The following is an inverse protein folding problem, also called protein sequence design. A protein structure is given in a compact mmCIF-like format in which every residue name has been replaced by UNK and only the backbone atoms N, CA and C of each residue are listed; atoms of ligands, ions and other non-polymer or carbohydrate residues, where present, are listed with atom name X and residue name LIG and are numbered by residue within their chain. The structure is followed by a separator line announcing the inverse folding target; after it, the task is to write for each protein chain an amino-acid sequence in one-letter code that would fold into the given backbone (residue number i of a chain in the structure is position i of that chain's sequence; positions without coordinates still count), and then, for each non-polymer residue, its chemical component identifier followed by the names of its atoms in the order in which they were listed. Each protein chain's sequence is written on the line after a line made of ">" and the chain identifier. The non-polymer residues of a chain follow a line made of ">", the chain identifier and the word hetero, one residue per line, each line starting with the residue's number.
data_IF_323630596649
#
_entry.id   IF_323630596649
#
_cell.length_a   1.000
_cell.length_b   1.000
_cell.length_c   1.000
_cell.angle_alpha   90.00
_cell.angle_beta   90.00
_cell.angle_gamma   90.00
#
_symmetry.space_group_name_H-M   'P 1'
#
loop_
_entity.id
_entity.type
_entity.pdbx_description
1 polymer ?
#
# COMPACT_ATOMS: atom_id res chain seq x y z
N UNK A 1 -34.26 -8.87 12.26
CA UNK A 1 -33.08 -8.90 13.67
C UNK A 1 -33.08 -10.70 13.95
N UNK A 2 -32.32 -11.45 13.94
CA UNK A 2 -31.25 -12.39 14.65
C UNK A 2 -31.93 -12.62 16.36
N UNK A 3 -32.58 -13.18 16.48
CA UNK A 3 -32.90 -13.55 17.91
C UNK A 3 -31.23 -13.12 19.20
N UNK A 4 -30.13 -13.98 18.65
CA UNK A 4 -28.97 -13.93 19.09
C UNK A 4 -28.23 -12.50 19.45
N UNK A 5 -28.19 -11.91 18.36
CA UNK A 5 -28.14 -10.19 18.06
C UNK A 5 -29.03 -9.51 19.22
N UNK A 6 -30.21 -9.34 19.45
CA UNK A 6 -30.81 -9.11 20.73
C UNK A 6 -30.24 -9.45 21.86
N UNK A 7 -30.34 -10.25 21.83
CA UNK A 7 -30.06 -10.78 22.87
C UNK A 7 -28.57 -10.34 23.18
N UNK A 8 -27.39 -10.50 22.87
CA UNK A 8 -25.81 -9.57 23.35
C UNK A 8 -26.23 -8.00 22.99
N UNK A 9 -26.74 -7.67 22.17
CA UNK A 9 -27.58 -5.75 22.34
C UNK A 9 -27.73 -5.92 23.73
N UNK A 10 -29.04 -6.09 24.12
CA UNK A 10 -29.51 -6.13 25.33
C UNK A 10 -28.53 -6.45 27.03
N UNK A 11 -27.78 -7.48 26.31
CA UNK A 11 -27.37 -8.08 27.76
C UNK A 11 -25.58 -8.07 27.86
N UNK A 12 -25.18 -7.75 26.48
CA UNK A 12 -23.54 -7.77 26.37
C UNK A 12 -22.93 -9.07 26.51
N UNK A 13 -23.70 -10.00 26.62
CA UNK A 13 -23.39 -11.26 26.24
C UNK A 13 -24.15 -11.95 25.48
N UNK A 14 -23.68 -13.31 25.07
CA UNK A 14 -24.19 -13.92 24.14
C UNK A 14 -25.46 -14.85 24.36
N UNK A 15 -26.33 -16.07 23.60
CA UNK A 15 -27.35 -16.71 24.12
C UNK A 15 -26.41 -17.38 25.33
N UNK A 16 -25.17 -18.30 25.25
CA UNK A 16 -24.57 -18.61 26.16
C UNK A 16 -24.03 -18.32 27.75
N UNK A 17 -24.17 -16.52 27.98
CA UNK A 17 -23.74 -15.95 28.58
C UNK A 17 -22.21 -15.42 28.64
N UNK A 18 -21.79 -16.16 27.41
CA UNK A 18 -20.43 -15.54 27.20
C UNK A 18 -20.04 -14.05 26.20
N UNK A 19 -18.94 -13.49 26.63
CA UNK A 19 -18.86 -12.73 26.08
C UNK A 19 -18.13 -12.63 24.38
N UNK A 20 -18.76 -12.02 23.46
CA UNK A 20 -18.56 -11.96 21.47
C UNK A 20 -17.24 -12.19 21.29
N UNK A 21 -16.86 -12.82 20.90
CA UNK A 21 -15.75 -12.71 20.10
C UNK A 21 -15.30 -12.45 18.53
N UNK A 22 -16.30 -11.54 18.20
CA UNK A 22 -15.84 -10.73 17.39
C UNK A 22 -15.15 -9.68 17.35
N UNK A 23 -14.83 -8.82 18.55
CA UNK A 23 -13.49 -7.79 18.64
C UNK A 23 -11.89 -8.52 18.65
N UNK A 24 -12.19 -9.71 18.77
CA UNK A 24 -10.73 -10.74 18.86
C UNK A 24 -10.70 -10.92 17.06
N UNK A 25 -11.55 -11.79 16.84
CA UNK A 25 -11.84 -11.86 14.74
C UNK A 25 -11.13 -10.51 14.28
N UNK A 26 -12.14 -9.60 15.04
CA UNK A 26 -11.48 -7.94 14.39
C UNK A 26 -9.98 -8.02 14.66
N UNK A 27 -9.42 -7.58 15.28
CA UNK A 27 -8.56 -7.50 16.14
C UNK A 27 -7.07 -8.46 14.85
N UNK A 28 -7.54 -9.89 14.97
CA UNK A 28 -6.82 -10.64 14.19
C UNK A 28 -6.53 -10.02 12.75
N UNK A 29 -8.13 -10.45 12.15
CA UNK A 29 -8.21 -9.68 10.43
C UNK A 29 -7.64 -8.26 10.31
N UNK A 30 -7.57 -7.20 11.27
CA UNK A 30 -7.04 -5.97 11.01
C UNK A 30 -5.42 -6.13 10.67
N UNK A 31 -4.74 -7.02 12.00
CA UNK A 31 -3.42 -7.35 11.43
C UNK A 31 -3.20 -8.32 10.10
N UNK A 32 -3.64 -9.31 10.33
CA UNK A 32 -3.67 -10.00 8.94
C UNK A 32 -3.53 -9.43 7.77
N UNK A 33 -4.72 -8.87 7.57
CA UNK A 33 -4.74 -7.71 6.44
C UNK A 33 -3.33 -6.89 6.30
N UNK A 34 -3.01 -6.11 7.32
CA UNK A 34 -2.22 -5.38 6.88
C UNK A 34 -0.60 -5.64 6.87
N UNK A 35 -0.36 -7.23 7.28
CA UNK A 35 0.35 -7.83 6.93
C UNK A 35 0.70 -8.66 5.61
N UNK A 36 -0.25 -8.87 4.88
CA UNK A 36 -0.53 -8.81 3.64
C UNK A 36 -0.17 -7.70 2.92
N UNK A 37 -0.64 -6.38 3.46
CA UNK A 37 -0.97 -5.39 2.31
C UNK A 37 0.70 -4.94 2.04
N UNK A 38 1.40 -5.07 3.31
CA UNK A 38 3.06 -4.83 4.05
C UNK A 38 3.49 -5.43 2.93
N UNK A 39 3.81 -6.88 3.06
CA UNK A 39 3.87 -8.21 2.20
C UNK A 39 4.06 -7.36 0.79
N UNK A 40 2.50 -7.00 0.09
CA UNK A 40 2.70 -6.64 -1.27
C UNK A 40 3.35 -5.14 -1.01
N UNK A 41 3.35 -4.76 -0.98
CA UNK A 41 4.08 -3.04 -1.43
C UNK A 41 5.66 -3.40 -1.18
N UNK A 42 5.91 -4.34 -0.17
CA UNK A 42 7.31 -4.35 -0.08
C UNK A 42 8.14 -5.33 -1.43
N UNK A 43 7.03 -6.12 -2.04
CA UNK A 43 7.49 -6.56 -3.39
C UNK A 43 7.18 -6.16 -4.65
N UNK A 44 5.94 -5.06 -4.55
CA UNK A 44 5.47 -4.24 -5.50
C UNK A 44 6.80 -2.95 -6.06
N UNK A 45 7.19 -2.57 -4.57
CA UNK A 45 8.02 -1.34 -4.89
C UNK A 45 9.45 -1.80 -5.28
N UNK A 46 10.23 -3.44 -5.15
CA UNK A 46 10.98 -3.80 -5.84
C UNK A 46 10.41 -4.41 -7.60
N UNK A 47 8.96 -5.31 -7.50
CA UNK A 47 9.02 -5.00 -9.06
C UNK A 47 9.22 -4.01 -9.45
N UNK A 48 8.19 -2.65 -9.42
CA UNK A 48 8.35 -1.32 -10.23
C UNK A 48 9.79 -1.12 -10.51
N UNK A 49 10.50 -1.35 -9.77
CA UNK A 49 12.04 -0.68 -9.52
C UNK A 49 12.81 -1.34 -10.69
N UNK A 50 12.09 -2.61 -11.26
CA UNK A 50 12.95 -2.96 -12.37
C UNK A 50 13.26 -2.03 -13.65
N UNK A 51 12.29 -0.63 -13.72
CA UNK A 51 13.03 -0.38 -14.57
C UNK A 51 14.81 0.55 -14.22
N UNK A 52 15.11 0.35 -13.25
CA UNK A 52 16.29 1.25 -12.59
C UNK A 52 17.78 0.35 -13.39
N UNK A 53 17.31 -0.91 -13.72
CA UNK A 53 18.03 -1.93 -14.34
C UNK A 53 17.39 -1.84 -16.42
N UNK A 54 16.47 -0.69 -16.85
CA UNK A 54 16.62 -0.98 -18.52
C UNK A 54 14.90 -0.74 -18.43
N UNK A 55 14.50 -0.32 -19.31
CA UNK A 55 13.49 -0.66 -20.15
C UNK A 55 12.99 -1.85 -20.54
N UNK A 56 13.61 -3.12 -21.17
CA UNK A 56 13.37 -4.21 -21.47
C UNK A 56 13.41 -4.96 -20.26
N UNK A 57 14.26 -4.82 -18.73
CA UNK A 57 13.99 -5.24 -17.90
C UNK A 57 12.94 -5.01 -16.84
N UNK A 58 12.12 -3.42 -17.11
CA UNK A 58 10.74 -3.41 -16.50
C UNK A 58 9.60 -4.08 -17.75
N UNK A 59 9.86 -4.31 -19.32
CA UNK A 59 9.24 -4.58 -19.96
C UNK A 59 8.95 -6.45 -19.95
N UNK A 60 9.84 -7.01 -19.17
CA UNK A 60 9.67 -8.75 -19.49
C UNK A 60 9.19 -9.06 -18.12
N UNK A 61 9.29 -8.06 -17.23
CA UNK A 61 8.79 -8.29 -15.43
C UNK A 61 7.53 -8.23 -15.64
N UNK A 62 6.86 -7.04 -16.76
CA UNK A 62 5.59 -6.82 -16.80
C UNK A 62 4.49 -8.24 -17.21
N UNK A 63 5.53 -8.58 -18.54
CA UNK A 63 5.36 -9.77 -19.38
C UNK A 63 5.34 -10.70 -18.47
N UNK A 64 6.18 -11.48 -17.82
CA UNK A 64 5.89 -12.41 -16.75
C UNK A 64 4.86 -12.09 -15.95
N UNK A 65 4.51 -11.08 -15.37
CA UNK A 65 3.20 -11.14 -14.48
C UNK A 65 1.57 -11.31 -15.32
N UNK A 66 1.90 -10.98 -16.80
CA UNK A 66 0.75 -11.70 -18.21
C UNK A 66 0.60 -12.87 -18.08
N UNK A 67 1.71 -13.81 -17.45
CA UNK A 67 1.82 -15.23 -17.79
C UNK A 67 2.39 -15.63 -19.13
N UNK A 68 2.93 -14.69 -19.80
CA UNK A 68 3.58 -14.54 -21.16
C UNK A 68 4.35 -16.45 -21.28
N UNK A 69 5.06 -16.20 -20.50
CA UNK A 69 5.66 -18.13 -20.17
C UNK A 69 4.46 -19.27 -20.09
N UNK A 70 3.60 -18.49 -20.49
CA UNK A 70 2.57 -19.80 -19.97
C UNK A 70 1.01 -19.34 -21.89
N UNK A 71 0.76 -18.38 -21.98
CA UNK A 71 0.15 -17.30 -22.89
C UNK A 71 0.84 -16.46 -23.83
N UNK A 72 0.85 -16.87 -24.67
CA UNK A 72 1.62 -16.31 -25.78
C UNK A 72 0.97 -14.53 -26.17
N UNK A 73 2.49 -13.32 -25.73
CA UNK A 73 2.28 -12.43 -25.98
C UNK A 73 1.51 -11.89 -24.35
N UNK A 74 1.17 -12.75 -23.53
CA UNK A 74 0.94 -12.20 -21.79
C UNK A 74 -0.93 -11.73 -22.36
N UNK A 75 -2.07 -11.89 -21.07
CA UNK A 75 -2.64 -11.23 -21.14
C UNK A 75 -2.82 -10.38 -19.40
N UNK A 76 -3.09 -9.30 -20.38
CA UNK A 76 -3.44 -7.75 -18.93
C UNK A 76 -3.77 -8.28 -18.00
N UNK A 77 -4.98 -8.90 -18.22
CA UNK A 77 -6.07 -9.38 -17.52
C UNK A 77 -6.21 -9.85 -16.17
N UNK A 78 -4.83 -10.97 -15.70
CA UNK A 78 -4.46 -11.20 -14.88
C UNK A 78 -3.92 -10.34 -14.00
N UNK A 79 -3.16 -8.92 -14.29
CA UNK A 79 -2.91 -7.94 -13.46
C UNK A 79 -4.61 -6.79 -12.76
N UNK A 80 -5.33 -7.06 -13.72
CA UNK A 80 -6.52 -6.53 -13.41
C UNK A 80 -6.98 -7.31 -12.45
N UNK A 81 -7.38 -8.44 -12.40
CA UNK A 81 -7.59 -9.71 -11.36
C UNK A 81 -7.03 -9.02 -9.80
N UNK A 82 -5.66 -9.69 -10.19
CA UNK A 82 -4.35 -8.91 -8.79
C UNK A 82 -4.77 -7.97 -8.18
N UNK A 83 -4.94 -6.50 -9.08
CA UNK A 83 -5.93 -5.50 -8.30
C UNK A 83 -6.34 -5.67 -7.87
N UNK A 84 -8.13 -5.83 -8.42
CA UNK A 84 -9.23 -6.06 -7.74
C UNK A 84 -9.15 -7.06 -6.65
N UNK A 85 -8.12 -7.78 -6.66
CA UNK A 85 -7.78 -8.57 -5.08
C UNK A 85 -7.24 -7.61 -3.92
N UNK A 86 -6.30 -7.17 -4.34
CA UNK A 86 -5.50 -6.43 -3.81
C UNK A 86 -6.32 -5.15 -3.18
N UNK A 87 -7.55 -4.19 -4.29
CA UNK A 87 -8.39 -3.74 -3.72
C UNK A 87 -9.29 -4.06 -2.46
N UNK A 88 -10.00 -5.34 -2.73
CA UNK A 88 -10.65 -5.99 -1.53
C UNK A 88 -10.18 -6.07 -0.14
N UNK A 89 -9.12 -6.50 -0.22
CA UNK A 89 -7.92 -6.24 1.22
C UNK A 89 -7.22 -5.04 1.75
N UNK A 90 -7.36 -4.12 0.99
CA UNK A 90 -7.55 -2.29 1.12
C UNK A 90 -8.19 -1.52 1.71
N UNK A 91 -9.66 -2.10 0.93
CA UNK A 91 -10.75 -1.81 1.79
C UNK A 91 -11.29 -2.46 2.99
N UNK A 92 -10.87 -3.92 3.11
CA UNK A 92 -10.97 -4.52 4.32
C UNK A 92 -10.29 -4.22 5.46
N UNK A 93 -8.81 -4.08 4.77
CA UNK A 93 -8.32 -3.38 5.59
C UNK A 93 -8.65 -1.81 6.37
N UNK A 94 -8.85 -1.03 5.55
CA UNK A 94 -9.41 0.55 5.97
C UNK A 94 -10.77 0.45 6.75
N UNK A 95 -11.50 -0.40 6.53
CA UNK A 95 -12.79 -0.17 7.50
C UNK A 95 -12.44 -0.88 8.54
N UNK A 96 -11.56 -1.73 9.01
CA UNK A 96 -11.64 -1.95 9.84
C UNK A 96 -10.56 -1.00 10.92
N UNK A 97 -9.47 -0.59 10.56
CA UNK A 97 -8.65 -0.29 10.88
C UNK A 97 -9.27 1.18 11.33
N UNK A 98 -9.76 1.68 10.77
CA UNK A 98 -10.68 3.13 10.38
C UNK A 98 -11.37 3.67 12.08
N UNK A 99 -11.51 2.28 12.89
CA UNK A 99 -12.56 2.33 14.33
C UNK A 99 -11.18 2.62 15.37
N UNK A 100 -9.81 2.72 15.14
CA UNK A 100 -8.98 3.36 15.85
C UNK A 100 -8.51 4.85 15.41
N UNK A 101 -9.36 5.59 14.78
CA UNK A 101 -9.22 6.89 14.73
C UNK A 101 -9.42 7.80 16.28
N UNK A 102 -9.27 8.63 15.90
CA UNK A 102 -10.27 10.22 17.11
C UNK A 102 -11.34 10.47 16.43
N UNK A 103 -12.39 9.65 17.02
CA UNK A 103 -13.83 10.47 16.33
C UNK A 103 -14.44 11.33 16.24
N UNK A 104 -13.63 12.10 17.00
CA UNK A 104 -14.15 13.48 17.32
C UNK A 104 -13.46 14.72 17.64
N UNK A 105 -13.62 16.02 17.83
CA UNK A 105 -12.88 16.90 18.25
C UNK A 105 -12.03 16.94 19.70
N UNK A 106 -13.21 16.44 20.59
CA UNK A 106 -12.72 16.11 21.33
C UNK A 106 -11.50 15.19 21.84
N UNK A 107 -11.47 13.95 21.42
CA UNK A 107 -10.70 13.01 20.98
C UNK A 107 -9.15 13.43 20.23
N UNK A 108 -9.44 14.17 19.08
CA UNK A 108 -8.39 14.65 17.99
C UNK A 108 -7.82 15.36 19.28
N UNK A 109 -7.99 16.50 19.42
CA UNK A 109 -7.70 17.10 20.34
C UNK A 109 -6.58 16.97 21.58
N UNK A 110 -7.46 16.06 22.85
CA UNK A 110 -6.61 15.34 23.77
C UNK A 110 -5.85 14.23 23.14
N UNK A 111 -5.74 13.66 22.44
CA UNK A 111 -4.74 12.87 21.84
C UNK A 111 -3.23 13.96 21.33
N UNK A 112 -3.91 14.96 20.03
CA UNK A 112 -2.39 16.21 20.33
C UNK A 112 -1.94 16.84 20.70
N UNK A 113 -2.96 16.81 22.40
CA UNK A 113 -2.12 17.51 23.34
C UNK A 113 -1.31 16.19 24.01
N UNK A 114 -1.62 15.36 24.16
CA UNK A 114 -0.90 14.06 25.04
C UNK A 114 0.26 14.28 24.23
N UNK A 115 -0.04 13.58 23.21
CA UNK A 115 1.22 13.04 22.08
C UNK A 115 2.60 14.00 22.57
N UNK A 116 2.31 15.44 22.34
CA UNK A 116 3.06 16.19 22.57
C UNK A 116 3.38 16.46 23.90
N UNK A 117 3.28 16.61 25.01
CA UNK A 117 3.55 16.18 26.46
C UNK A 117 4.41 15.11 26.61
N UNK A 118 3.65 14.20 26.27
CA UNK A 118 4.87 13.16 26.19
C UNK A 118 5.72 12.73 25.94
N UNK A 119 6.00 13.58 24.34
CA UNK A 119 7.03 13.64 23.23
C UNK A 119 7.57 12.24 22.74
N UNK A 120 6.34 10.98 23.46
CA UNK A 120 7.16 9.46 23.20
C UNK A 120 7.03 8.94 21.53
N UNK A 121 8.41 8.42 21.25
CA UNK A 121 8.36 8.40 20.03
C UNK A 121 7.35 7.14 19.24
N UNK A 122 7.26 6.21 19.31
CA UNK A 122 5.92 5.06 19.65
C UNK A 122 4.39 5.67 19.34
N UNK A 123 4.74 6.65 20.15
CA UNK A 123 2.97 7.43 20.42
C UNK A 123 2.70 8.34 18.96
N UNK A 124 4.11 8.89 18.77
CA UNK A 124 4.11 9.94 17.70
C UNK A 124 4.15 9.07 16.29
N UNK A 125 5.16 7.86 16.55
CA UNK A 125 4.58 6.51 15.12
C UNK A 125 3.47 6.15 14.99
N UNK A 126 2.39 6.40 15.78
CA UNK A 126 1.03 6.00 15.88
C UNK A 126 0.30 7.35 15.03
N UNK A 127 0.44 8.20 15.39
CA UNK A 127 0.06 9.52 14.50
C UNK A 127 0.69 9.69 13.51
N UNK A 128 1.54 9.10 13.05
CA UNK A 128 2.36 9.03 11.49
C UNK A 128 1.04 7.81 11.18
N UNK A 129 0.80 7.27 11.47
CA UNK A 129 0.17 5.81 10.56
C UNK A 129 -1.21 6.14 10.56
N UNK A 130 -1.89 7.15 11.23
CA UNK A 130 -3.46 7.79 10.85
C UNK A 130 -3.43 8.29 9.78
N UNK A 131 -2.13 9.41 10.01
CA UNK A 131 -2.06 10.62 8.88
C UNK A 131 -1.65 9.91 7.45
N UNK A 132 -0.85 8.84 7.50
CA UNK A 132 -0.67 8.48 6.05
C UNK A 132 -1.55 7.25 6.00
N UNK A 133 -2.82 6.59 6.57
CA UNK A 133 -3.80 5.89 6.43
C UNK A 133 -4.30 6.60 5.60
N UNK A 134 -4.75 7.83 6.13
CA UNK A 134 -6.12 9.17 5.82
C UNK A 134 -5.69 9.27 4.71
N UNK A 135 -4.53 9.69 4.31
CA UNK A 135 -3.89 10.06 2.85
C UNK A 135 -4.20 8.86 1.98
N UNK A 136 -3.71 7.53 2.11
CA UNK A 136 -3.70 6.32 1.53
C UNK A 136 -5.73 5.95 0.95
N UNK A 137 -6.82 6.78 1.98
CA UNK A 137 -7.93 6.67 1.40
C UNK A 137 -8.20 6.89 -0.09
N UNK A 138 -6.84 8.06 -0.88
CA UNK A 138 -7.42 8.85 -1.53
C UNK A 138 -6.35 8.34 -2.59
N UNK A 139 -5.26 8.43 -2.13
CA UNK A 139 -3.74 8.35 -3.02
C UNK A 139 -4.12 6.69 -3.50
N UNK A 140 -3.92 5.86 -2.69
CA UNK A 140 -4.23 4.48 -2.90
C UNK A 140 -5.31 4.01 -4.03
N UNK A 141 -6.29 4.63 -3.83
CA UNK A 141 -7.45 4.37 -4.57
C UNK A 141 -7.82 4.18 -5.82
N UNK A 142 -7.28 5.69 -6.23
CA UNK A 142 -6.88 6.57 -7.44
C UNK A 142 -5.61 5.26 -7.92
N UNK A 143 -4.79 5.25 -7.83
CA UNK A 143 -3.68 3.84 -8.08
C UNK A 143 -4.34 2.85 -8.39
N UNK A 144 -5.16 2.16 -7.17
CA UNK A 144 -5.26 0.69 -7.77
C UNK A 144 -6.71 0.60 -8.66
N UNK A 145 -7.46 1.71 -8.94
CA UNK A 145 -8.24 1.76 -9.87
C UNK A 145 -7.70 1.69 -11.28
N UNK A 146 -6.88 2.62 -11.60
CA UNK A 146 -6.36 2.64 -12.77
C UNK A 146 -5.69 1.67 -13.33
N UNK A 147 -4.67 0.52 -11.87
CA UNK A 147 -3.93 -0.55 -12.60
C UNK A 147 -5.46 -1.66 -12.84
N UNK A 148 -6.43 -1.49 -12.09
CA UNK A 148 -7.46 -2.54 -12.82
C UNK A 148 -8.31 -2.04 -13.63
N UNK A 149 -8.42 -1.05 -13.89
CA UNK A 149 -8.87 -0.55 -15.53
C UNK A 149 -8.10 -0.67 -16.53
N UNK A 150 -6.85 -0.50 -16.80
CA UNK A 150 -5.78 0.04 -17.55
C UNK A 150 -4.87 -0.79 -17.10
N UNK A 151 -5.22 -2.41 -16.84
CA UNK A 151 -3.65 -3.18 -16.99
C UNK A 151 -2.47 -3.14 -18.47
N UNK A 152 -3.24 -3.24 -19.61
CA UNK A 152 -2.83 -3.10 -20.75
C UNK A 152 -1.50 -1.71 -20.95
N UNK A 153 -1.67 -0.62 -19.86
CA UNK A 153 -1.08 0.39 -20.25
C UNK A 153 -0.05 0.52 -19.12
N UNK A 154 0.26 -1.14 -18.58
CA UNK A 154 1.45 -0.97 -18.26
C UNK A 154 3.11 -1.39 -18.27
N UNK A 155 3.95 -1.10 -18.39
CA UNK A 155 5.44 -1.03 -19.18
C UNK A 155 6.16 0.18 -19.27
N UNK A 156 7.07 0.13 -19.58
CA UNK A 156 8.36 1.46 -19.72
C UNK A 156 7.70 2.80 -20.26
N UNK A 157 6.88 2.63 -21.48
CA UNK A 157 6.47 3.86 -22.18
C UNK A 157 5.66 4.19 -21.61
N UNK A 158 4.33 3.59 -21.21
CA UNK A 158 2.73 3.79 -20.47
C UNK A 158 2.99 4.25 -19.30
N UNK A 159 3.34 3.76 -18.43
CA UNK A 159 4.12 3.62 -17.31
C UNK A 159 4.73 5.20 -16.64
N UNK A 160 5.75 5.32 -17.19
CA UNK A 160 5.93 6.99 -18.03
C UNK A 160 5.49 7.98 -18.50
N UNK A 161 4.59 8.00 -19.49
CA UNK A 161 4.00 8.45 -19.94
C UNK A 161 2.69 9.13 -18.80
N UNK A 162 2.05 7.75 -18.21
CA UNK A 162 1.09 8.43 -16.89
C UNK A 162 1.67 8.92 -16.28
N UNK A 163 2.65 8.62 -15.74
CA UNK A 163 3.99 9.30 -14.52
C UNK A 163 3.82 10.75 -14.59
N UNK A 164 4.39 11.39 -16.13
CA UNK A 164 5.08 12.62 -16.11
C UNK A 164 3.59 13.56 -17.04
N UNK A 165 3.38 12.92 -18.18
CA UNK A 165 2.55 13.20 -19.29
C UNK A 165 0.94 13.59 -18.34
N UNK A 166 0.68 12.64 -18.01
CA UNK A 166 -0.77 12.74 -17.64
C UNK A 166 -0.85 13.39 -15.68
N UNK A 167 0.66 13.77 -15.54
CA UNK A 167 0.87 14.19 -14.28
C UNK A 167 0.25 13.76 -12.66
N UNK A 168 0.58 12.27 -12.91
CA UNK A 168 0.37 11.45 -11.74
C UNK A 168 1.99 11.55 -10.52
N UNK A 169 3.17 11.52 -11.31
CA UNK A 169 4.11 12.27 -10.24
C UNK A 169 3.73 12.66 -9.39
N UNK A 170 2.91 13.71 -8.28
CA UNK A 170 2.72 14.43 -7.54
C UNK A 170 2.05 13.66 -6.57
N UNK A 171 0.71 12.98 -6.96
CA UNK A 171 0.03 11.61 -6.57
C UNK A 171 0.77 10.66 -5.83
N UNK A 172 2.05 9.91 -6.81
CA UNK A 172 2.95 8.89 -6.73
C UNK A 172 4.20 9.15 -5.82
N UNK A 173 4.73 10.53 -6.05
CA UNK A 173 5.28 10.86 -4.49
C UNK A 173 5.14 10.77 -2.90
N UNK A 174 3.39 11.61 -3.20
CA UNK A 174 2.73 11.26 -2.31
C UNK A 174 2.27 10.15 -1.09
N UNK A 175 2.03 8.82 -2.28
CA UNK A 175 1.82 7.87 -2.23
C UNK A 175 2.87 7.15 -1.75
N UNK A 176 4.18 7.09 -2.37
CA UNK A 176 5.20 6.20 -1.74
C UNK A 176 6.05 6.57 -0.43
N UNK A 177 5.91 7.49 0.24
CA UNK A 177 6.00 8.61 1.36
C UNK A 177 5.09 7.70 2.03
N UNK A 178 3.98 7.95 1.68
CA UNK A 178 2.68 7.50 2.66
C UNK A 178 2.68 6.28 2.72
N UNK A 179 2.62 4.76 2.07
CA UNK A 179 2.44 3.62 1.87
C UNK A 179 3.94 2.84 2.69
N UNK A 180 5.06 3.81 2.56
CA UNK A 180 6.01 2.94 3.58
C UNK A 180 6.32 3.51 4.56
N UNK A 181 5.97 4.61 4.93
CA UNK A 181 5.89 4.86 6.48
C UNK A 181 4.47 4.07 7.21
N UNK A 182 3.94 4.09 6.40
CA UNK A 182 2.56 3.38 7.05
C UNK A 182 2.53 1.93 7.31
N UNK A 183 3.15 0.92 6.04
CA UNK A 183 3.37 -0.32 6.24
C UNK A 183 4.91 -0.73 6.87
N UNK A 184 5.92 0.38 6.96
CA UNK A 184 6.81 0.28 7.70
C UNK A 184 6.92 0.39 9.12
N UNK A 185 5.76 1.64 9.51
CA UNK A 185 5.80 1.45 10.99
C UNK A 185 4.31 0.22 11.75
N UNK A 186 3.63 -0.10 10.38
CA UNK A 186 2.83 -0.70 10.50
C UNK A 186 3.56 -2.17 10.82
N UNK A 187 4.31 -2.89 10.53
CA UNK A 187 5.03 -4.12 10.51
C UNK A 187 5.38 -3.60 11.57
N UNK A 188 6.60 -2.76 12.39
CA UNK A 188 6.91 -2.62 13.35
C UNK A 188 5.78 -3.01 14.43
N UNK A 189 4.99 -2.31 14.74
CA UNK A 189 3.41 -2.05 15.74
C UNK A 189 3.27 -3.50 15.38
N UNK A 190 2.72 -4.55 14.69
CA UNK A 190 2.47 -5.66 14.27
C UNK A 190 3.66 -6.17 15.16
N UNK A 191 4.87 -6.70 14.63
CA UNK A 191 5.97 -7.76 15.61
C UNK A 191 5.86 -7.11 16.89
N UNK A 192 5.61 -6.17 17.49
CA UNK A 192 5.85 -5.68 18.95
C UNK A 192 4.22 -6.58 19.25
N UNK A 193 3.26 -5.99 18.80
CA UNK A 193 1.80 -6.51 19.46
C UNK A 193 1.40 -8.06 19.55
N UNK A 194 2.33 -8.98 18.42
CA UNK A 194 2.04 -9.70 18.43
C UNK A 194 3.34 -11.05 19.50
N UNK A 195 4.75 -9.96 19.52
CA UNK A 195 5.54 -10.56 20.59
C UNK A 195 6.81 -11.31 19.45
N UNK A 196 6.42 -11.10 18.38
CA UNK A 196 7.68 -11.69 17.34
C UNK A 196 9.37 -12.01 17.50
N UNK A 197 9.35 -10.28 17.70
CA UNK A 197 10.63 -9.91 17.92
C UNK A 197 10.91 -8.68 19.21
N UNK A 198 12.19 -8.46 19.52
CA UNK A 198 11.92 -7.55 20.81
C UNK A 198 11.88 -6.00 19.45
N UNK A 199 11.71 -4.96 20.66
CA UNK A 199 11.52 -3.42 20.22
C UNK A 199 12.27 -3.05 19.51
N UNK A 200 14.27 -3.32 20.25
CA UNK A 200 14.76 -2.38 19.55
C UNK A 200 15.67 -2.90 18.20
N UNK A 201 15.41 -4.21 18.29
CA UNK A 201 15.58 -5.11 16.88
C UNK A 201 15.00 -4.41 16.04
N UNK A 202 13.74 -5.03 16.10
CA UNK A 202 12.21 -4.64 15.14
C UNK A 202 12.40 -3.34 14.80
N UNK A 203 12.68 -2.26 15.50
CA UNK A 203 12.68 -0.61 15.07
C UNK A 203 14.29 -1.00 14.17
N UNK A 204 15.22 -1.43 14.54
CA UNK A 204 16.72 -0.62 13.75
C UNK A 204 16.15 -1.51 12.30
N UNK A 205 15.84 -2.16 12.28
CA UNK A 205 15.21 -3.19 10.94
C UNK A 205 14.43 -2.53 10.26
N UNK A 206 12.75 -1.97 10.98
CA UNK A 206 12.18 -1.53 10.03
C UNK A 206 12.81 -0.05 9.63
N UNK A 207 13.27 1.07 10.40
CA UNK A 207 13.94 1.75 10.06
C UNK A 207 14.80 1.90 8.56
N UNK A 208 15.69 0.27 8.86
CA UNK A 208 16.68 0.46 7.31
C UNK A 208 15.73 0.16 6.83
N UNK A 209 14.67 -0.27 6.08
CA UNK A 209 13.61 -0.98 5.76
C UNK A 209 13.53 0.22 5.21
N UNK A 210 12.72 0.98 5.94
CA UNK A 210 12.03 2.45 5.05
C UNK A 210 12.86 3.18 4.56
N UNK A 211 14.40 3.42 4.82
CA UNK A 211 14.91 4.20 3.95
C UNK A 211 15.40 3.63 2.75
N UNK A 212 15.68 2.14 3.07
CA UNK A 212 16.11 1.78 1.43
C UNK A 212 14.87 1.59 0.66
N UNK A 213 13.70 1.28 0.68
CA UNK A 213 12.29 1.66 -0.17
C UNK A 213 12.13 2.97 -0.47
N UNK A 214 12.34 3.66 0.38
CA UNK A 214 12.34 5.28 -0.19
C UNK A 214 13.01 5.86 -1.12
N UNK A 215 14.49 5.13 -0.85
CA UNK A 215 15.84 5.48 -1.35
C UNK A 215 15.39 4.56 -3.29
N UNK A 216 14.82 3.54 -3.36
CA UNK A 216 14.95 2.79 -4.55
C UNK A 216 13.55 3.23 -5.05
N UNK A 217 12.28 3.80 -4.29
CA UNK A 217 10.69 4.23 -4.87
C UNK A 217 11.47 5.61 -5.39
N UNK A 218 12.20 6.42 -4.87
CA UNK A 218 12.94 8.06 -5.53
C UNK A 218 13.17 7.72 -7.14
N UNK A 219 14.32 6.66 -6.41
CA UNK A 219 14.95 6.49 -8.29
C UNK A 219 14.20 6.21 -8.89
N UNK A 220 13.20 5.26 -8.96
CA UNK A 220 12.69 4.66 -9.96
C UNK A 220 11.35 5.61 -10.44
N UNK A 221 11.01 6.05 -9.31
CA UNK A 221 9.76 7.72 -9.76
C UNK A 221 10.32 8.52 -10.44
N UNK A 222 11.98 8.73 -10.35
CA UNK A 222 12.92 9.57 -11.11
C UNK A 222 13.05 9.46 -12.52
N UNK A 223 13.33 7.82 -12.59
CA UNK A 223 13.69 7.12 -13.82
C UNK A 223 12.13 7.02 -15.01
N UNK A 224 10.89 6.63 -14.28
CA UNK A 224 9.95 7.11 -14.72
C UNK A 224 9.92 8.53 -14.98
N UNK A 225 9.22 9.34 -14.53
CA UNK A 225 9.64 11.06 -14.76
C UNK A 225 10.46 11.23 -16.06
N UNK A 226 11.96 10.92 -16.09
CA UNK A 226 12.87 10.95 -17.01
C UNK A 226 12.11 10.69 -18.32
N UNK A 227 12.10 9.15 -18.29
CA UNK A 227 11.85 8.70 -19.65
C UNK A 227 10.21 9.34 -20.02
N UNK A 228 9.45 9.42 -19.31
CA UNK A 228 7.95 10.14 -19.68
C UNK A 228 8.59 11.24 -20.07
N UNK A 229 9.32 12.43 -19.70
CA UNK A 229 9.41 13.89 -20.76
C UNK A 229 10.29 13.26 -21.83
N UNK A 230 11.15 12.22 -21.85
CA UNK A 230 12.12 12.01 -23.17
C UNK A 230 10.89 11.88 -24.25
N UNK A 231 10.09 10.83 -23.88
CA UNK A 231 9.06 9.75 -24.59
C UNK A 231 8.02 11.33 -24.81
N UNK A 232 7.27 12.34 -24.29
CA UNK A 232 6.07 12.76 -23.99
C UNK A 232 5.93 13.25 -25.68
N UNK A 233 6.70 13.56 -26.26
CA UNK A 233 5.90 13.74 -27.88
C UNK A 233 5.46 12.97 -28.80
N UNK A 234 5.92 11.09 -28.49
CA UNK A 234 5.28 10.03 -28.92
C UNK A 234 4.25 9.31 -28.00
N UNK A 235 3.65 10.08 -27.32
CA UNK A 235 2.88 9.63 -26.14
C UNK A 235 1.68 8.65 -26.74
N UNK A 236 1.84 7.10 -25.26
CA UNK A 236 0.80 6.32 -25.95
C UNK A 236 1.52 5.63 -27.22
N UNK A 237 2.80 5.63 -27.63
CA UNK A 237 3.93 4.63 -28.18
C UNK A 237 4.08 3.77 -27.37
N UNK A 238 3.80 2.11 -28.11
CA UNK A 238 3.95 0.64 -27.27
C UNK A 238 5.17 0.83 -27.72
N UNK A 239 5.93 0.33 -26.62
CA UNK A 239 7.14 -0.41 -25.82
C UNK A 239 7.33 -1.71 -26.91
N UNK A 240 9.13 -2.14 -27.46
CA UNK A 240 9.14 -2.99 -28.18
C UNK A 240 10.75 -3.08 -28.23
N UNK A 241 11.29 -4.30 -27.72
CA UNK A 241 12.63 -4.95 -27.25
C UNK A 241 13.49 -4.32 -28.17
N UNK A 242 15.02 -3.61 -27.71
CA UNK A 242 15.88 -3.14 -28.63
C UNK A 242 15.53 -1.60 -29.21
N UNK A 243 14.59 -1.11 -28.58
CA UNK A 243 14.61 0.25 -29.05
C UNK A 243 15.38 1.35 -28.03
N UNK A 244 16.35 0.93 -27.46
CA UNK A 244 17.13 1.33 -26.20
C UNK A 244 18.42 1.45 -27.58
N UNK A 245 18.19 1.26 -29.03
CA UNK A 245 19.96 1.15 -29.63
C UNK A 245 20.05 1.99 -30.62
N UNK A 246 19.14 3.23 -30.45
CA UNK A 246 19.25 4.39 -31.56
C UNK A 246 19.58 5.52 -31.08
#
# INVERSE_FOLDING_TARGET
>A
MDRDNVIELLTKKDSDKKKSRIPARLDFLQSATGLILALFISFHLIFESSILLGKDAMYHLTKAFELDFIIEGGEPLVISVLAFIVFIIFISHAFIAMRKFPASYREFKSYQTHRKILNHEDTNLWFIQITTGFMMFFLGSIHLYIMMTQPEHIGPFASSDRVYSDVMWPAYLMLLISVILHAGVGLYRLIIKWGWLDRFKSKKIIKVAIIFYLIIGLFSLMSYIKIGYEHRDNYGQKYHLGMEQK
#
